data_IF_954666311872
#
_entry.id   IF_954666311872
#
_cell.length_a   1.000
_cell.length_b   1.000
_cell.length_c   1.000
_cell.angle_alpha   90.00
_cell.angle_beta   90.00
_cell.angle_gamma   90.00
#
_symmetry.space_group_name_H-M   'P 1'
#
loop_
_entity.id
_entity.type
_entity.pdbx_description
1 polymer ?
#
# COMPACT_ATOMS: atom_id res chain seq x y z
N UNK A 1 9.62 -23.31 2.49
CA UNK A 1 8.73 -23.55 3.31
C UNK A 1 7.87 -23.01 1.91
N UNK A 2 6.81 -23.79 2.15
CA UNK A 2 5.43 -23.41 0.89
C UNK A 2 4.63 -21.87 1.57
N UNK A 3 4.87 -20.71 0.99
CA UNK A 3 4.08 -19.46 1.68
C UNK A 3 2.55 -19.99 1.00
N UNK A 4 1.91 -20.15 2.31
CA UNK A 4 0.20 -19.80 2.22
C UNK A 4 -0.22 -18.45 1.55
N UNK A 5 -0.49 -18.52 0.33
CA UNK A 5 -1.13 -17.34 0.18
C UNK A 5 -2.67 -17.22 -0.15
N UNK A 6 -3.09 -16.32 0.16
CA UNK A 6 -4.72 -16.07 0.58
C UNK A 6 -5.08 -14.81 -0.61
N UNK A 7 -6.68 -14.97 -1.23
CA UNK A 7 -6.56 -14.28 -2.16
C UNK A 7 -7.82 -13.23 -1.37
N UNK A 8 -8.13 -12.06 -1.50
CA UNK A 8 -8.95 -11.00 -0.40
C UNK A 8 -9.39 -10.01 -2.45
N UNK A 9 -10.70 -10.50 -2.29
CA UNK A 9 -11.40 -9.43 -3.65
C UNK A 9 -11.88 -9.05 -2.71
N UNK A 10 -11.73 -7.45 -3.23
CA UNK A 10 -12.72 -5.94 -3.07
C UNK A 10 -12.91 -5.75 -4.33
N UNK A 11 -14.42 -4.94 -3.59
CA UNK A 11 -15.14 -4.31 -4.83
C UNK A 11 -15.29 -2.86 -4.22
N UNK A 12 -14.63 -1.59 -5.57
CA UNK A 12 -14.11 -0.44 -4.91
C UNK A 12 -15.36 0.27 -5.93
N UNK A 13 -15.88 1.53 -5.49
CA UNK A 13 -16.71 2.40 -6.56
C UNK A 13 -15.35 2.49 -7.64
N UNK A 14 -16.25 2.82 -8.65
CA UNK A 14 -15.90 3.05 -10.22
C UNK A 14 -14.72 4.22 -10.27
N UNK A 15 -15.08 5.04 -9.59
CA UNK A 15 -14.52 6.66 -9.28
C UNK A 15 -13.58 6.33 -8.46
N UNK A 16 -13.47 5.80 -7.38
CA UNK A 16 -12.00 5.02 -6.44
C UNK A 16 -11.18 4.48 -7.93
N UNK A 17 -11.37 3.62 -8.15
CA UNK A 17 -10.48 3.22 -9.19
C UNK A 17 -9.91 4.03 -10.24
N UNK A 18 -10.61 4.72 -10.85
CA UNK A 18 -9.85 5.82 -11.43
C UNK A 18 -9.03 7.11 -10.80
N UNK A 19 -9.39 7.23 -9.79
CA UNK A 19 -8.41 8.02 -8.60
C UNK A 19 -7.45 7.21 -8.32
N UNK A 20 -7.58 6.22 -8.07
CA UNK A 20 -6.07 5.18 -7.76
C UNK A 20 -5.72 4.95 -8.93
N UNK A 21 -6.12 4.46 -10.70
CA UNK A 21 -5.09 4.44 -11.58
C UNK A 21 -4.36 5.80 -11.67
N UNK A 22 -4.92 6.87 -11.32
CA UNK A 22 -3.64 8.42 -11.57
C UNK A 22 -3.38 8.35 -10.64
N UNK A 23 -3.46 8.11 -9.33
CA UNK A 23 -2.18 7.96 -7.96
C UNK A 23 -0.98 6.75 -8.56
N UNK A 24 -1.10 5.31 -9.02
CA UNK A 24 -0.40 4.64 -9.41
C UNK A 24 0.63 5.65 -11.01
N UNK A 25 -0.23 5.90 -11.45
CA UNK A 25 0.30 6.47 -12.73
C UNK A 25 2.16 7.70 -12.50
N UNK A 26 1.08 8.87 -11.18
CA UNK A 26 2.06 9.44 -10.80
C UNK A 26 2.98 8.51 -9.81
N UNK A 27 3.10 7.71 -9.06
CA UNK A 27 4.02 6.81 -8.39
C UNK A 27 5.04 6.22 -9.54
N UNK A 28 4.67 5.72 -10.41
CA UNK A 28 5.41 5.29 -11.57
C UNK A 28 5.88 6.47 -12.37
N UNK A 29 5.55 7.63 -12.81
CA UNK A 29 6.32 8.36 -12.91
C UNK A 29 7.77 9.05 -12.36
N UNK A 30 7.19 9.00 -11.07
CA UNK A 30 8.71 9.18 -9.96
C UNK A 30 9.63 7.50 -10.17
N UNK A 31 8.69 6.84 -9.94
CA UNK A 31 9.88 5.40 -10.24
C UNK A 31 10.48 5.66 -11.74
N UNK A 32 10.29 5.72 -12.42
CA UNK A 32 10.62 6.39 -13.96
C UNK A 32 11.83 7.27 -14.38
N UNK A 33 11.40 8.63 -13.22
CA UNK A 33 12.34 9.85 -13.16
C UNK A 33 13.77 9.08 -12.32
N UNK A 34 13.08 8.22 -11.18
CA UNK A 34 14.87 7.68 -10.59
C UNK A 34 15.08 6.20 -10.89
N UNK A 35 14.63 6.48 -12.41
CA UNK A 35 15.48 4.94 -13.17
C UNK A 35 15.12 4.14 -12.59
N UNK A 36 14.08 3.38 -11.73
CA UNK A 36 13.85 2.58 -11.48
C UNK A 36 14.02 1.76 -9.91
N UNK A 37 14.78 2.92 -9.31
CA UNK A 37 14.97 2.84 -8.08
C UNK A 37 14.31 2.84 -7.23
N UNK A 38 12.96 2.70 -6.71
CA UNK A 38 11.83 3.18 -5.65
C UNK A 38 12.06 1.28 -4.85
N UNK A 39 11.26 1.05 -3.54
CA UNK A 39 11.40 -0.39 -3.02
C UNK A 39 10.91 -0.94 -3.26
N UNK A 40 10.14 -0.67 -4.24
CA UNK A 40 8.84 -1.65 -4.65
C UNK A 40 8.51 -1.53 -6.65
N UNK A 41 9.25 -0.79 -6.75
CA UNK A 41 9.76 -0.46 -8.50
C UNK A 41 8.33 -0.21 -8.69
N UNK A 42 7.83 -0.47 -10.18
CA UNK A 42 6.98 -0.09 -11.10
C UNK A 42 5.21 -0.86 -10.31
N UNK A 43 4.26 0.02 -9.95
CA UNK A 43 3.04 -0.45 -9.53
C UNK A 43 1.93 -0.72 -10.51
N UNK A 44 1.44 -2.10 -10.63
CA UNK A 44 -0.05 -1.66 -10.63
C UNK A 44 -1.20 -1.80 -9.60
N UNK A 45 -2.37 -1.54 -9.64
CA UNK A 45 -3.17 -1.16 -8.69
C UNK A 45 -3.05 -2.13 -7.67
N UNK A 46 -3.13 -3.47 -8.11
CA UNK A 46 -2.98 -4.54 -7.36
C UNK A 46 -1.91 -4.32 -6.10
N UNK A 47 -0.49 -4.83 -6.97
CA UNK A 47 0.76 -4.33 -6.35
C UNK A 47 0.73 -3.02 -5.22
N UNK A 48 0.39 -2.11 -5.49
CA UNK A 48 0.03 -0.87 -5.02
C UNK A 48 -0.94 -1.20 -3.77
N UNK A 49 -2.06 -1.54 -3.96
CA UNK A 49 -2.76 -2.06 -2.41
C UNK A 49 -2.02 -3.00 -1.89
N UNK A 50 -1.39 -4.19 -2.06
CA UNK A 50 -0.84 -4.97 -1.59
C UNK A 50 0.81 -4.52 -0.69
N UNK A 51 1.02 -3.42 -1.07
CA UNK A 51 2.30 -2.74 -1.06
C UNK A 51 1.71 -2.33 0.66
N UNK A 52 0.40 -1.48 0.22
CA UNK A 52 -0.48 -0.94 1.92
C UNK A 52 -0.61 -1.63 2.65
N UNK A 53 -1.24 -3.09 2.46
CA UNK A 53 -1.90 -4.27 3.50
C UNK A 53 -0.39 -4.77 3.86
N UNK A 54 0.90 -4.79 3.57
CA UNK A 54 1.82 -4.76 4.00
C UNK A 54 2.18 -3.98 5.06
N UNK A 55 2.18 -2.97 5.04
CA UNK A 55 2.72 -1.90 5.54
C UNK A 55 1.59 -2.06 7.19
N UNK A 56 0.29 -1.67 6.86
CA UNK A 56 -0.92 -2.06 8.04
C UNK A 56 -0.59 -3.00 8.33
N UNK A 57 -0.15 -4.84 8.12
CA UNK A 57 0.81 -5.95 8.82
C UNK A 57 2.02 -5.27 9.89
N UNK A 58 2.47 -4.60 9.17
CA UNK A 58 3.60 -3.68 10.05
C UNK A 58 3.55 -3.10 11.42
N UNK A 59 1.83 -2.59 11.15
CA UNK A 59 1.43 -1.95 12.71
C UNK A 59 1.37 -3.27 14.01
N UNK A 60 1.04 -4.69 13.36
CA UNK A 60 1.61 -5.45 14.27
C UNK A 60 2.64 -6.43 14.56
N UNK A 61 3.44 -6.29 13.47
CA UNK A 61 4.14 -7.20 13.49
C UNK A 61 5.51 -6.42 13.40
N UNK A 62 6.23 -4.62 13.26
CA UNK A 62 6.86 -3.77 13.58
C UNK A 62 6.42 -2.95 14.00
N UNK A 63 5.63 -2.43 14.94
CA UNK A 63 4.71 -1.32 15.24
C UNK A 63 5.70 -0.09 15.12
N UNK A 64 7.06 0.06 15.34
CA UNK A 64 7.99 0.87 15.59
C UNK A 64 8.83 1.10 14.04
N UNK A 65 8.65 0.32 13.28
CA UNK A 65 9.17 0.61 12.06
C UNK A 65 8.53 2.10 11.27
N UNK A 66 8.58 2.72 10.40
CA UNK A 66 8.33 3.71 9.85
C UNK A 66 7.18 3.49 9.18
N UNK A 67 6.87 2.25 8.53
CA UNK A 67 5.85 1.92 7.76
C UNK A 67 4.54 1.69 8.79
N UNK A 68 5.01 0.81 9.60
CA UNK A 68 4.10 0.63 10.80
C UNK A 68 3.25 1.53 11.61
N UNK A 69 4.85 2.58 11.98
CA UNK A 69 4.44 3.99 12.84
C UNK A 69 3.12 4.94 12.10
N UNK A 70 3.26 5.04 10.69
CA UNK A 70 2.45 6.19 10.07
C UNK A 70 0.97 5.18 9.68
N UNK A 71 0.96 3.81 9.33
CA UNK A 71 0.07 2.78 9.45
C UNK A 71 -0.79 3.28 10.66
N UNK A 72 -0.33 3.19 11.79
CA UNK A 72 -0.57 2.83 13.14
C UNK A 72 -1.67 4.81 13.08
N UNK A 73 -0.74 5.93 12.71
CA UNK A 73 -1.59 7.10 12.64
C UNK A 73 -2.69 7.01 11.72
N UNK A 74 -2.64 6.28 10.74
CA UNK A 74 -3.78 6.05 9.74
C UNK A 74 -4.81 5.21 10.14
N UNK A 75 -4.73 4.50 11.47
CA UNK A 75 -6.09 4.03 11.82
C UNK A 75 -6.43 4.68 13.15
N UNK A 76 -5.62 5.63 14.15
CA UNK A 76 -5.84 6.28 14.69
C UNK A 76 -6.56 7.63 14.68
N UNK A 77 -6.27 8.15 13.71
CA UNK A 77 -7.18 9.07 12.39
C UNK A 77 -8.65 9.10 12.22
N UNK A 78 -8.67 7.29 11.92
CA UNK A 78 -10.13 6.61 11.91
C UNK A 78 -10.94 6.61 12.94
N UNK A 79 -10.05 6.53 14.29
CA UNK A 79 -10.44 6.10 15.61
C UNK A 79 -10.53 4.72 15.95
N UNK A 80 -9.68 4.22 15.20
CA UNK A 80 -9.21 2.77 15.79
C UNK A 80 -8.00 2.25 16.70
N UNK A 81 -7.51 3.68 17.11
CA UNK A 81 -6.29 3.56 18.31
C UNK A 81 -6.41 4.70 18.69
N UNK A 82 -5.84 4.49 20.24
CA UNK A 82 -5.90 6.18 20.90
C UNK A 82 -4.25 6.41 20.39
#
# INVERSE_FOLDING_TARGET
MNRLTKTITLRIDANIYYVLREVVRQCNQVDAARAGATSHGKLTIESALGMLAEDLAMTATRPGSWEGAHMSQVLSSHGYRD
#
